data_IF_291222845575
#
_entry.id   IF_291222845575
#
_cell.length_a   1.000
_cell.length_b   1.000
_cell.length_c   1.000
_cell.angle_alpha   90.00
_cell.angle_beta   90.00
_cell.angle_gamma   90.00
#
_symmetry.space_group_name_H-M   'P 1'
#
loop_
_entity.id
_entity.type
_entity.pdbx_description
1 polymer ?
#
# COMPACT_ATOMS: atom_id res chain seq x y z
N UNK A 1 2.76 45.13 61.79
CA UNK A 1 0.84 44.54 60.87
C UNK A 1 0.88 44.45 59.43
N UNK A 2 1.29 43.74 58.69
CA UNK A 2 1.28 41.70 58.67
C UNK A 2 1.62 41.83 57.02
N UNK A 3 2.82 40.27 57.69
CA UNK A 3 2.18 39.18 57.07
C UNK A 3 2.86 38.92 55.39
N UNK A 4 4.38 38.04 55.72
CA UNK A 4 4.69 37.25 54.68
C UNK A 4 3.53 36.75 53.45
N UNK A 5 3.73 36.64 52.55
CA UNK A 5 3.50 35.09 51.46
C UNK A 5 4.35 34.84 50.22
N UNK A 6 4.90 34.20 50.69
CA UNK A 6 5.26 33.37 49.10
C UNK A 6 4.90 32.37 48.55
N UNK A 7 4.66 32.09 47.30
CA UNK A 7 3.40 31.42 46.70
C UNK A 7 3.89 32.01 44.98
N UNK A 8 3.93 31.23 43.71
CA UNK A 8 3.88 29.93 43.36
C UNK A 8 4.98 29.86 42.29
N UNK A 9 5.53 28.52 42.44
CA UNK A 9 5.83 28.09 40.83
C UNK A 9 4.67 27.97 40.30
N UNK A 10 5.11 28.52 38.75
CA UNK A 10 4.68 28.73 37.69
C UNK A 10 5.32 27.44 36.95
N UNK A 11 4.46 26.28 36.77
CA UNK A 11 4.70 24.46 36.44
C UNK A 11 5.48 24.50 35.71
N UNK A 12 6.35 23.79 35.49
CA UNK A 12 7.00 22.79 34.05
C UNK A 12 5.87 22.55 33.97
N UNK A 13 5.30 22.16 32.36
CA UNK A 13 4.49 21.45 31.23
C UNK A 13 5.39 20.96 30.32
N UNK A 14 6.62 20.46 31.57
CA UNK A 14 7.08 18.95 30.31
C UNK A 14 6.13 17.91 30.53
N UNK A 15 5.14 17.86 30.56
CA UNK A 15 4.24 16.38 30.16
C UNK A 15 3.55 16.26 28.99
N UNK A 16 4.37 15.12 28.56
CA UNK A 16 4.25 13.33 27.82
C UNK A 16 3.52 14.16 26.52
N UNK A 17 4.16 14.08 25.43
CA UNK A 17 4.23 14.12 23.89
C UNK A 17 4.96 13.16 23.50
N UNK A 18 5.05 11.76 23.73
CA UNK A 18 6.06 10.90 22.96
C UNK A 18 4.76 10.14 21.99
N UNK A 19 3.52 10.24 22.29
CA UNK A 19 2.67 9.50 21.26
C UNK A 19 2.04 9.90 20.23
N UNK A 20 1.52 11.44 20.46
CA UNK A 20 0.91 11.69 19.63
C UNK A 20 1.95 12.55 18.18
N UNK A 21 2.95 12.11 18.19
CA UNK A 21 3.67 13.05 17.27
C UNK A 21 3.88 11.90 16.03
N UNK A 22 4.16 10.55 16.86
CA UNK A 22 4.54 9.14 15.67
C UNK A 22 2.84 8.80 15.60
N UNK A 23 2.12 9.18 15.95
CA UNK A 23 0.45 9.03 15.46
C UNK A 23 0.05 10.33 14.22
N UNK A 24 0.32 11.85 14.17
CA UNK A 24 0.22 12.44 13.47
C UNK A 24 1.26 12.29 12.21
N UNK A 25 2.35 11.65 12.46
CA UNK A 25 3.22 11.37 11.06
C UNK A 25 2.60 10.13 10.18
N UNK A 26 2.02 8.92 11.24
CA UNK A 26 1.61 7.65 10.53
C UNK A 26 0.06 7.98 9.70
N UNK A 27 -0.43 9.21 10.35
CA UNK A 27 -1.95 9.71 9.87
C UNK A 27 -1.68 10.37 8.59
N UNK A 28 -0.55 11.37 8.64
CA UNK A 28 0.04 11.77 7.58
C UNK A 28 0.61 10.73 6.02
N UNK A 29 1.10 9.70 6.62
CA UNK A 29 1.73 9.62 5.69
C UNK A 29 0.37 8.51 5.38
N UNK A 30 -0.44 7.57 6.12
CA UNK A 30 -1.42 7.09 5.50
C UNK A 30 -2.52 7.85 4.58
N UNK A 31 -2.20 9.27 4.73
CA UNK A 31 -3.40 10.24 3.59
C UNK A 31 -2.57 10.07 2.38
N UNK A 32 -1.25 10.30 2.48
CA UNK A 32 -0.57 10.62 1.56
C UNK A 32 -0.53 9.14 0.37
N UNK A 33 -0.62 8.19 0.88
CA UNK A 33 -0.76 6.66 0.35
C UNK A 33 -1.97 6.59 -0.34
N UNK A 34 -2.37 6.84 0.53
CA UNK A 34 -4.01 6.63 -0.18
C UNK A 34 -4.60 8.04 -1.10
N UNK A 35 -3.92 9.22 -1.06
CA UNK A 35 -4.07 10.50 -1.92
C UNK A 35 -3.54 9.59 -3.36
N UNK A 36 -2.17 8.89 -3.20
CA UNK A 36 -1.72 8.12 -4.13
C UNK A 36 -2.05 7.54 -5.01
N UNK A 37 -2.83 6.15 -4.14
CA UNK A 37 -3.64 5.03 -4.63
C UNK A 37 -4.85 5.67 -5.24
N UNK A 38 -5.86 7.14 -4.75
CA UNK A 38 -6.29 6.85 -5.33
C UNK A 38 -6.06 7.98 -6.72
N UNK A 39 -4.94 8.84 -6.98
CA UNK A 39 -4.74 9.02 -8.26
C UNK A 39 -4.67 7.99 -9.15
N UNK A 40 -3.73 7.15 -8.82
CA UNK A 40 -3.77 5.42 -9.94
C UNK A 40 -5.11 4.93 -10.24
N UNK A 41 -5.83 5.10 -9.56
CA UNK A 41 -7.66 4.46 -9.71
C UNK A 41 -7.92 5.49 -10.64
N UNK A 42 -7.88 6.92 -10.32
CA UNK A 42 -8.32 7.96 -11.34
C UNK A 42 -7.70 7.88 -12.38
N UNK A 43 -6.15 7.17 -12.53
CA UNK A 43 -5.91 7.63 -14.30
C UNK A 43 -6.51 6.45 -15.14
N UNK A 44 -6.34 7.10 -16.71
CA UNK A 44 -6.76 6.51 -18.01
C UNK A 44 -5.96 5.44 -18.26
N UNK A 45 -5.27 4.89 -17.27
CA UNK A 45 -4.07 3.56 -17.79
C UNK A 45 -4.06 2.49 -16.94
N UNK A 46 -4.99 1.53 -17.22
CA UNK A 46 -4.83 0.38 -16.71
C UNK A 46 -4.57 -0.60 -18.06
N UNK A 47 -4.02 -1.93 -17.08
CA UNK A 47 -3.63 -3.18 -17.62
C UNK A 47 -4.72 -3.68 -19.15
N UNK A 48 -3.87 -3.63 -20.74
CA UNK A 48 -4.26 -3.78 -21.63
C UNK A 48 -3.93 -5.06 -21.83
N UNK A 49 -2.87 -5.44 -21.67
CA UNK A 49 -1.88 -6.48 -22.04
C UNK A 49 -1.84 -8.00 -21.01
N UNK A 50 -2.13 -9.21 -21.51
CA UNK A 50 -1.18 -10.07 -20.38
C UNK A 50 -0.18 -9.59 -19.37
N UNK A 51 0.73 -9.67 -20.31
CA UNK A 51 1.82 -9.30 -19.44
C UNK A 51 1.49 -7.78 -17.95
N UNK A 52 0.80 -6.99 -18.79
CA UNK A 52 0.49 -5.57 -17.78
C UNK A 52 -0.42 -6.40 -16.47
N UNK A 53 -0.95 -7.16 -16.94
CA UNK A 53 -2.24 -7.93 -15.89
C UNK A 53 -1.39 -8.93 -14.62
N UNK A 54 -0.28 -9.59 -15.33
CA UNK A 54 0.49 -10.24 -14.44
C UNK A 54 1.44 -9.04 -13.42
N UNK A 55 1.76 -8.12 -14.23
CA UNK A 55 2.04 -6.84 -13.47
C UNK A 55 1.70 -7.01 -12.45
N UNK A 56 0.35 -6.56 -12.49
CA UNK A 56 -0.60 -6.26 -11.08
C UNK A 56 -1.09 -7.24 -10.60
N UNK A 57 -1.39 -8.52 -10.74
CA UNK A 57 -0.88 -9.59 -10.38
C UNK A 57 -0.34 -9.82 -9.29
N UNK A 58 1.15 -9.48 -9.39
CA UNK A 58 2.13 -9.71 -8.80
C UNK A 58 2.42 -8.61 -7.80
N UNK A 59 1.94 -7.35 -8.34
CA UNK A 59 2.16 -5.85 -7.35
C UNK A 59 1.17 -6.01 -6.47
N UNK A 60 -0.21 -6.84 -6.36
CA UNK A 60 -1.53 -7.02 -5.44
C UNK A 60 -0.83 -8.35 -4.54
N UNK A 61 -0.03 -9.15 -4.99
CA UNK A 61 0.17 -10.15 -4.37
C UNK A 61 1.45 -9.61 -2.95
N UNK A 62 2.30 -9.17 -3.70
CA UNK A 62 3.57 -8.60 -2.82
C UNK A 62 3.00 -7.70 -1.57
N UNK A 63 1.99 -7.01 -2.35
CA UNK A 63 1.01 -6.19 -1.15
C UNK A 63 1.04 -6.66 0.11
N UNK A 64 0.00 -8.02 -0.27
CA UNK A 64 -0.43 -8.70 0.62
C UNK A 64 0.01 -9.77 1.35
N UNK A 65 1.91 -9.67 1.45
CA UNK A 65 2.65 -9.84 2.36
C UNK A 65 3.49 -9.18 2.92
N UNK A 66 3.46 -7.85 2.17
CA UNK A 66 4.49 -6.56 2.83
C UNK A 66 3.37 -6.10 3.56
N UNK A 67 1.85 -5.57 3.64
CA UNK A 67 1.16 -4.42 3.91
C UNK A 67 1.11 -4.34 5.70
N UNK A 68 0.58 -5.70 5.89
CA UNK A 68 1.06 -6.26 7.54
C UNK A 68 2.02 -6.41 8.27
N UNK A 69 3.39 -6.95 7.51
CA UNK A 69 4.11 -7.55 7.90
C UNK A 69 4.99 -6.10 8.49
N UNK A 70 5.49 -5.41 7.47
CA UNK A 70 6.20 -4.50 7.33
C UNK A 70 5.38 -2.60 8.08
N UNK A 71 4.28 -2.46 7.40
CA UNK A 71 3.74 -1.30 7.80
C UNK A 71 2.99 -1.63 9.03
N UNK A 72 2.19 -2.79 10.04
CA UNK A 72 1.42 -3.07 10.99
C UNK A 72 0.05 -2.74 10.97
N UNK A 73 -1.01 -3.84 11.69
CA UNK A 73 -2.06 -3.76 10.97
C UNK A 73 -2.82 -2.67 11.54
N UNK A 74 -2.34 -1.21 12.90
CA UNK A 74 -3.11 -0.26 12.87
C UNK A 74 -2.77 0.55 11.66
N UNK A 75 -1.49 0.95 11.18
CA UNK A 75 -1.42 1.46 10.31
C UNK A 75 -2.39 1.41 8.75
N UNK A 76 -2.06 0.15 8.44
CA UNK A 76 -2.73 -0.60 7.82
C UNK A 76 -4.26 -0.11 7.65
N UNK A 77 -4.99 0.00 8.58
CA UNK A 77 -6.05 0.09 8.83
C UNK A 77 -6.81 1.85 9.42
N UNK A 78 -5.78 2.84 8.67
CA UNK A 78 -6.00 3.90 8.00
C UNK A 78 -5.83 4.35 6.77
N UNK A 79 -5.40 3.07 5.86
CA UNK A 79 -5.36 3.47 4.92
C UNK A 79 -6.76 2.78 3.90
N UNK A 80 -6.76 3.49 2.72
CA UNK A 80 -7.53 2.92 2.00
C UNK A 80 -8.30 1.29 2.00
N UNK A 81 -10.29 1.09 2.14
CA UNK A 81 -10.03 -0.21 2.55
C UNK A 81 -9.93 -1.27 1.52
N UNK A 82 -9.99 -0.90 -0.15
CA UNK A 82 -9.43 -1.30 -1.05
C UNK A 82 -7.79 -1.97 -1.16
N UNK A 83 -6.99 -0.93 0.11
CA UNK A 83 -5.48 -1.66 0.31
C UNK A 83 -5.51 -2.85 1.59
N UNK A 84 -6.68 -2.80 1.75
CA UNK A 84 -6.97 -4.26 3.05
C UNK A 84 -6.33 -5.73 2.21
N UNK A 85 -5.67 -6.55 3.33
CA UNK A 85 -4.89 -7.69 2.92
C UNK A 85 -5.93 -8.65 1.87
N UNK A 86 -7.44 -8.52 2.25
CA UNK A 86 -8.31 -9.01 1.58
C UNK A 86 -8.49 -9.03 0.32
N UNK A 87 -8.90 -7.62 0.08
CA UNK A 87 -8.89 -6.76 -1.13
C UNK A 87 -8.21 -6.91 -1.95
N UNK A 88 -6.87 -6.91 -1.88
CA UNK A 88 -5.39 -6.93 -2.58
C UNK A 88 -5.25 -9.07 -3.36
N UNK A 89 -6.12 -9.59 -2.10
CA UNK A 89 -5.49 -11.41 -2.26
C UNK A 89 -7.01 -11.17 -3.57
N UNK A 90 -7.78 -10.32 -3.06
CA UNK A 90 -9.04 -10.66 -4.21
C UNK A 90 -8.62 -10.17 -5.45
N UNK A 91 -7.91 -9.00 -5.95
CA UNK A 91 -7.24 -8.29 -7.06
C UNK A 91 -5.83 -8.80 -7.41
N UNK A 92 -5.14 -9.76 -6.74
CA UNK A 92 -4.34 -10.91 -7.26
C UNK A 92 -4.80 -11.82 -8.16
N UNK A 93 -6.23 -12.59 -7.86
CA UNK A 93 -6.48 -13.88 -8.03
C UNK A 93 -7.37 -13.01 -9.53
N UNK A 94 -7.95 -12.42 -9.11
CA UNK A 94 -8.72 -11.61 -10.27
C UNK A 94 -7.71 -11.10 -11.67
N UNK A 95 -6.43 -10.51 -11.52
CA UNK A 95 -5.56 -9.94 -12.67
C UNK A 95 -5.20 -11.55 -13.08
N UNK A 96 -4.66 -12.73 -11.87
CA UNK A 96 -4.06 -13.80 -12.64
C UNK A 96 -4.63 -14.32 -14.10
N UNK A 97 -6.00 -14.72 -13.50
CA UNK A 97 -7.39 -14.44 -14.42
C UNK A 97 -7.61 -14.32 -15.56
N UNK A 98 -7.56 -13.05 -15.25
CA UNK A 98 -7.25 -12.06 -16.52
C UNK A 98 -6.11 -12.37 -17.51
N UNK A 99 -5.11 -12.23 -16.78
CA UNK A 99 -3.74 -12.72 -17.67
C UNK A 99 -3.90 -13.80 -18.29
N UNK A 100 -4.46 -14.89 -17.72
CA UNK A 100 -4.22 -16.15 -17.90
C UNK A 100 -5.44 -16.29 -19.70
N UNK A 101 -6.54 -15.44 -19.23
CA UNK A 101 -8.05 -15.56 -19.97
C UNK A 101 -7.20 -14.86 -21.54
N UNK A 102 -6.20 -13.84 -21.49
CA UNK A 102 -5.63 -13.11 -22.41
C UNK A 102 -4.53 -14.06 -23.08
N UNK A 103 -3.52 -14.39 -22.64
CA UNK A 103 -2.71 -15.31 -23.47
C UNK A 103 -3.10 -16.59 -24.10
N UNK A 104 -4.35 -16.84 -24.36
CA UNK A 104 -5.31 -18.16 -24.55
C UNK A 104 -4.40 -19.39 -23.42
N UNK A 105 -4.23 -19.32 -22.74
CA UNK A 105 -4.13 -20.33 -22.08
C UNK A 105 -5.18 -20.99 -21.26
N UNK A 106 -4.90 -22.25 -21.05
CA UNK A 106 -5.74 -23.03 -20.38
C UNK A 106 -4.93 -23.12 -18.57
N UNK A 107 -6.04 -23.05 -17.61
CA UNK A 107 -5.23 -23.08 -16.66
C UNK A 107 -4.61 -24.18 -16.34
N UNK A 108 -3.16 -24.17 -16.09
CA UNK A 108 -2.51 -25.66 -16.84
C UNK A 108 -0.98 -25.13 -16.80
N UNK A 109 -0.22 -24.07 -16.93
CA UNK A 109 1.31 -24.44 -17.32
C UNK A 109 1.17 -23.13 -18.16
N UNK A 110 2.41 -22.02 -17.10
CA UNK A 110 2.88 -20.69 -17.87
C UNK A 110 4.18 -21.30 -18.80
N UNK A 111 4.31 -20.55 -19.55
CA UNK A 111 5.77 -20.85 -20.76
C UNK A 111 6.39 -19.87 -20.04
N UNK A 112 7.62 -20.57 -20.06
CA UNK A 112 8.87 -20.16 -19.13
C UNK A 112 9.45 -18.52 -19.54
N UNK A 113 8.91 -18.05 -20.60
CA UNK A 113 8.87 -16.10 -20.84
C UNK A 113 8.32 -15.83 -19.90
N UNK A 114 7.39 -15.86 -19.55
CA UNK A 114 5.92 -15.47 -18.92
C UNK A 114 6.65 -15.82 -17.11
N UNK A 115 6.96 -17.26 -17.39
CA UNK A 115 7.49 -17.14 -15.78
C UNK A 115 8.78 -16.47 -15.64
N UNK A 116 9.65 -16.03 -15.84
CA UNK A 116 10.70 -15.80 -15.95
C UNK A 116 10.52 -13.90 -16.16
N UNK A 117 9.65 -13.41 -16.56
CA UNK A 117 9.26 -12.16 -16.78
C UNK A 117 8.22 -11.86 -15.00
N UNK A 118 7.12 -12.66 -15.00
CA UNK A 118 6.92 -12.62 -12.92
C UNK A 118 7.69 -12.66 -12.29
N UNK A 119 9.08 -13.37 -12.50
CA UNK A 119 10.30 -13.41 -11.46
C UNK A 119 10.78 -11.91 -11.24
N UNK A 120 10.92 -11.57 -12.85
CA UNK A 120 11.48 -10.27 -12.62
C UNK A 120 10.10 -9.09 -12.49
N UNK A 121 9.56 -9.30 -12.37
CA UNK A 121 8.05 -8.20 -11.17
C UNK A 121 8.27 -8.36 -10.55
N UNK A 122 8.49 -9.15 -9.55
CA UNK A 122 8.41 -9.56 -8.32
C UNK A 122 9.39 -9.16 -7.65
N UNK A 123 10.41 -9.25 -8.29
CA UNK A 123 11.29 -8.44 -7.24
C UNK A 123 11.58 -6.86 -7.75
N UNK A 124 11.02 -6.34 -8.59
CA UNK A 124 10.78 -5.25 -8.61
C UNK A 124 9.49 -4.39 -7.98
N UNK A 125 8.32 -5.55 -7.48
CA UNK A 125 7.59 -5.09 -6.75
C UNK A 125 8.06 -5.09 -5.05
N UNK A 126 8.94 -5.99 -4.84
CA UNK A 126 9.36 -6.08 -3.49
C UNK A 126 10.13 -4.57 -3.03
N UNK A 127 11.30 -4.13 -4.37
CA UNK A 127 11.87 -3.10 -4.31
C UNK A 127 11.43 -2.21 -4.01
N UNK A 128 10.25 -1.23 -4.83
CA UNK A 128 8.95 -0.83 -4.66
C UNK A 128 8.31 -0.76 -3.18
N UNK A 129 8.05 -1.75 -2.88
CA UNK A 129 7.40 -1.95 -1.66
C UNK A 129 8.10 -1.79 -0.45
N UNK A 130 8.84 -1.99 -0.40
CA UNK A 130 10.23 -1.42 0.73
C UNK A 130 10.27 0.07 0.58
N UNK A 131 10.30 0.75 -0.81
CA UNK A 131 10.56 1.91 -0.66
C UNK A 131 9.24 2.69 -0.31
N UNK A 132 7.97 2.25 -0.07
CA UNK A 132 6.72 2.87 0.77
C UNK A 132 7.08 2.81 2.70
N UNK A 133 7.98 2.05 3.51
CA UNK A 133 8.40 1.99 4.30
C UNK A 133 9.01 3.45 5.18
N UNK A 134 9.56 3.63 3.92
CA UNK A 134 10.78 4.75 4.14
C UNK A 134 10.32 6.37 3.75
N UNK A 135 8.86 6.02 2.90
CA UNK A 135 8.29 7.06 2.22
C UNK A 135 8.90 7.82 1.18
N UNK A 136 9.76 7.13 0.39
CA UNK A 136 10.91 7.80 -0.69
C UNK A 136 9.53 6.97 -2.10
N UNK A 137 9.04 6.00 -2.19
CA UNK A 137 8.50 5.51 -3.24
C UNK A 137 6.95 5.24 -3.35
N UNK A 138 6.34 6.46 -3.44
CA UNK A 138 5.05 6.63 -3.86
C UNK A 138 4.73 5.81 -5.22
N UNK A 139 5.01 5.80 -6.18
CA UNK A 139 4.73 4.45 -7.17
C UNK A 139 4.52 3.61 -7.10
N UNK A 140 4.69 2.98 -5.75
CA UNK A 140 3.82 1.36 -5.87
C UNK A 140 2.25 1.82 -5.54
N UNK A 141 2.20 2.91 -4.69
CA UNK A 141 0.20 2.81 -3.98
C UNK A 141 -0.13 3.35 -5.45
N UNK A 142 0.53 4.15 -6.09
CA UNK A 142 -0.02 4.60 -7.74
C UNK A 142 -0.15 3.57 -8.41
N UNK A 143 0.90 2.30 -8.47
CA UNK A 143 0.15 1.40 -9.74
C UNK A 143 -0.60 0.12 -8.93
N UNK A 144 -0.64 0.23 -8.05
CA UNK A 144 -2.30 -0.44 -7.35
C UNK A 144 -3.45 0.56 -7.42
N UNK A 145 -3.00 1.43 -7.52
CA UNK A 145 -4.63 2.14 -7.93
C UNK A 145 -4.78 2.39 -9.59
N UNK A 146 -3.48 1.80 -10.32
CA UNK A 146 -4.13 1.37 -11.96
C UNK A 146 -4.27 0.38 -11.93
N UNK A 147 -3.99 -0.58 -11.20
CA UNK A 147 -4.33 -2.16 -11.40
C UNK A 147 -5.92 -2.44 -9.93
N UNK A 148 -6.32 -1.74 -9.64
CA UNK A 148 -7.68 -1.74 -8.60
C UNK A 148 -8.68 -2.58 -9.66
N UNK A 149 -8.93 -3.57 -9.12
CA UNK A 149 -10.22 -4.29 -9.64
C UNK A 149 -11.21 -3.49 -10.19
N UNK A 150 -11.80 -3.08 -11.54
CA UNK A 150 -13.21 -2.45 -11.51
C UNK A 150 -14.37 -2.67 -10.64
N UNK A 151 -15.14 -1.80 -10.43
CA UNK A 151 -16.13 -2.16 -9.48
C UNK A 151 -17.31 -2.79 -10.21
N UNK A 152 -18.34 -4.06 -9.74
CA UNK A 152 -19.22 -4.35 -11.10
C UNK A 152 -18.68 -5.86 -11.44
N UNK A 153 -17.62 -6.44 -11.23
CA UNK A 153 -17.14 -7.90 -11.63
C UNK A 153 -16.74 -9.04 -10.56
#
# INVERSE_FOLDING_TARGET
MMIRALASLALLAAACLPAMADDQDDQQDAADINATFAQGLASAEKPQTANEKWTCAVFWNVWTEFAELDLGTDFVALLDPALSQSSARTATSHWEKQATLAMGLGMGELDVETELYIEMQTESAWDMAEGVVWGDDYNYPFILGQCAVPAGE
#
